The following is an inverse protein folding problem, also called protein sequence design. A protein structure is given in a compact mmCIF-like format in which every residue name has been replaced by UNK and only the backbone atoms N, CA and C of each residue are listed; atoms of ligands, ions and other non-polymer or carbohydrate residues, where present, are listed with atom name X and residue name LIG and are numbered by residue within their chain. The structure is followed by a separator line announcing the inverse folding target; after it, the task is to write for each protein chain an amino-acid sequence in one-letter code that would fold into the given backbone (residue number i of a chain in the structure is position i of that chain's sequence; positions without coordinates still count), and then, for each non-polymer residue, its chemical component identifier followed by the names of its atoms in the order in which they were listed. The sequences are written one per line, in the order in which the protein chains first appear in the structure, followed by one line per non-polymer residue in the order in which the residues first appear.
data_IF_041931717306
#
_entry.id   IF_041931717306
#
_cell.length_a   1.000
_cell.length_b   1.000
_cell.length_c   1.000
_cell.angle_alpha   90.00
_cell.angle_beta   90.00
_cell.angle_gamma   90.00
#
_symmetry.space_group_name_H-M   'P 1'
#
loop_
_entity.id
_entity.type
_entity.pdbx_description
1 polymer ?
#
# COMPACT_ATOMS: atom_id res chain seq x y z
N UNK A 1 10.30 20.19 -9.61
CA UNK A 1 9.35 20.56 -8.16
C UNK A 1 10.48 20.82 -7.32
N UNK A 2 11.20 22.09 -6.98
CA UNK A 2 12.69 22.51 -6.33
C UNK A 2 12.50 22.18 -4.57
N UNK A 3 10.85 21.46 -3.91
CA UNK A 3 10.07 21.28 -2.97
C UNK A 3 10.44 19.79 -2.18
N UNK A 4 11.07 19.27 -3.44
CA UNK A 4 11.49 17.63 -2.73
C UNK A 4 12.64 17.62 -2.60
N UNK A 5 13.19 17.35 -1.12
CA UNK A 5 14.40 17.21 -0.69
C UNK A 5 15.24 16.38 -2.15
N UNK A 6 16.62 16.86 -2.38
CA UNK A 6 17.54 15.71 -3.05
C UNK A 6 17.69 14.65 -2.89
N UNK A 7 17.73 14.30 -1.75
CA UNK A 7 17.92 12.83 -0.89
C UNK A 7 16.72 12.01 -1.21
N UNK A 8 15.21 12.40 -1.39
CA UNK A 8 14.10 11.79 -1.80
C UNK A 8 14.11 11.76 -3.18
N UNK A 9 14.45 12.34 -4.14
CA UNK A 9 14.52 11.83 -5.36
C UNK A 9 14.98 10.85 -6.14
N UNK A 10 14.16 10.08 -7.31
CA UNK A 10 14.04 8.85 -7.88
C UNK A 10 14.20 7.64 -6.48
N UNK A 11 13.61 7.99 -4.91
CA UNK A 11 13.40 6.89 -4.50
C UNK A 11 12.36 6.71 -3.86
N UNK A 12 10.98 7.02 -4.79
CA UNK A 12 9.87 6.85 -4.60
C UNK A 12 9.10 5.00 -4.19
N UNK A 13 9.96 4.56 -5.39
CA UNK A 13 10.30 2.86 -5.01
C UNK A 13 10.29 2.34 -3.86
N UNK A 14 11.67 2.62 -2.99
CA UNK A 14 11.91 2.57 -1.83
C UNK A 14 11.01 3.09 -0.51
N UNK A 15 10.59 4.44 -0.49
CA UNK A 15 9.65 4.84 0.05
C UNK A 15 8.45 4.31 0.46
N UNK A 16 7.19 4.24 -1.03
CA UNK A 16 6.31 3.59 -1.04
C UNK A 16 6.22 2.20 -1.58
N UNK A 17 7.33 1.46 -1.82
CA UNK A 17 7.46 0.21 -2.00
C UNK A 17 6.24 -0.24 -2.97
N UNK A 18 5.43 -1.18 -2.33
CA UNK A 18 4.24 -1.63 -3.49
C UNK A 18 2.97 -1.31 -2.74
N UNK A 19 3.24 -0.03 -1.90
CA UNK A 19 1.77 0.47 -1.26
C UNK A 19 0.80 0.87 -2.31
N UNK A 20 1.46 1.86 -3.44
CA UNK A 20 0.31 2.03 -4.68
C UNK A 20 -0.42 1.19 -5.46
N UNK A 21 0.37 -0.36 -5.44
CA UNK A 21 -0.16 -1.56 -5.94
C UNK A 21 -1.11 -1.65 -4.94
N UNK A 22 -1.18 -2.15 -3.41
CA UNK A 22 -1.87 -2.36 -2.91
C UNK A 22 -2.90 -1.29 -2.35
N UNK A 23 -2.68 0.34 -2.76
CA UNK A 23 -3.87 0.81 -2.56
C UNK A 23 -4.66 0.84 -4.18
N UNK A 24 -4.05 0.68 -5.52
CA UNK A 24 -5.24 0.65 -6.54
C UNK A 24 -5.99 -0.61 -6.35
N UNK A 25 -5.27 -1.96 -6.26
CA UNK A 25 -6.17 -3.11 -5.80
C UNK A 25 -7.65 -3.12 -4.59
N UNK A 26 -7.20 -2.44 -3.80
CA UNK A 26 -8.59 -1.89 -2.73
C UNK A 26 -8.97 -1.01 -3.75
N UNK A 27 -9.03 0.14 -4.09
CA UNK A 27 -9.92 1.50 -4.38
C UNK A 27 -10.52 0.98 -5.63
N UNK A 28 -9.70 0.33 -6.62
CA UNK A 28 -10.16 0.07 -7.94
C UNK A 28 -11.12 -1.52 -7.62
N UNK A 29 -10.67 -2.52 -7.66
CA UNK A 29 -11.57 -4.09 -7.13
C UNK A 29 -12.34 -4.28 -5.83
N UNK A 30 -11.10 -4.47 -4.56
CA UNK A 30 -11.94 -5.29 -3.69
C UNK A 30 -12.74 -4.24 -3.00
N UNK A 31 -12.50 -3.23 -2.96
CA UNK A 31 -13.54 -1.68 -2.06
C UNK A 31 -14.91 -2.27 -2.98
N UNK A 32 -15.43 -2.08 -4.17
CA UNK A 32 -16.76 -2.59 -4.89
C UNK A 32 -16.91 -3.84 -4.38
N UNK A 33 -16.06 -4.91 -4.57
CA UNK A 33 -16.66 -6.17 -4.03
C UNK A 33 -17.24 -6.35 -2.73
N UNK A 34 -16.53 -5.75 -2.16
CA UNK A 34 -17.06 -5.65 -0.43
C UNK A 34 -18.32 -5.06 -0.03
N UNK A 35 -18.81 -3.67 -1.19
CA UNK A 35 -19.55 -3.21 -1.24
C UNK A 35 -20.98 -3.94 -1.64
N UNK A 36 -20.29 -4.83 -2.60
CA UNK A 36 -22.06 -5.44 -3.22
C UNK A 36 -22.32 -6.88 -1.67
N UNK A 37 -21.32 -7.01 -0.89
CA UNK A 37 -21.28 -8.09 0.25
C UNK A 37 -22.23 -7.48 1.04
N UNK A 38 -22.36 -6.12 1.11
CA UNK A 38 -23.54 -5.71 2.21
C UNK A 38 -24.73 -6.47 2.73
N UNK A 39 -25.01 -6.93 1.61
CA UNK A 39 -26.38 -7.29 1.89
C UNK A 39 -26.60 -8.87 2.71
N UNK A 40 -25.26 -9.46 2.72
CA UNK A 40 -24.89 -10.72 3.07
C UNK A 40 -23.39 -10.53 3.39
N UNK A 41 -22.83 -10.59 4.89
CA UNK A 41 -21.37 -10.79 5.02
C UNK A 41 -20.96 -11.80 4.80
N UNK A 42 -21.56 -13.02 5.00
CA UNK A 42 -20.89 -14.02 4.54
C UNK A 42 -20.62 -14.24 3.43
N UNK A 43 -21.06 -13.64 2.23
CA UNK A 43 -20.69 -13.81 0.89
C UNK A 43 -18.98 -12.97 0.97
N UNK A 44 -18.43 -12.11 2.24
CA UNK A 44 -17.18 -11.51 1.83
C UNK A 44 -15.97 -12.48 1.54
N UNK A 45 -16.06 -13.77 2.46
CA UNK A 45 -14.66 -14.27 2.60
C UNK A 45 -14.47 -15.14 1.04
N UNK A 46 -15.83 -15.25 0.29
CA UNK A 46 -15.54 -15.29 -1.15
C UNK A 46 -14.77 -14.47 -1.74
N UNK A 47 -14.74 -12.87 -1.65
CA UNK A 47 -13.84 -12.22 -2.52
C UNK A 47 -12.36 -12.19 -1.93
N UNK A 48 -12.27 -12.71 -0.69
CA UNK A 48 -10.84 -12.63 -0.15
C UNK A 48 -10.15 -13.63 -1.31
N UNK A 49 -11.16 -14.82 -1.30
CA UNK A 49 -10.85 -16.43 -1.81
C UNK A 49 -10.54 -16.26 -3.25
N UNK A 50 -11.41 -15.59 -3.70
CA UNK A 50 -10.87 -15.01 -5.55
C UNK A 50 -9.62 -14.09 -5.19
N UNK A 51 -9.33 -13.53 -4.59
CA UNK A 51 -7.81 -12.38 -5.00
C UNK A 51 -6.90 -13.04 -3.68
N UNK A 52 -6.57 -14.14 -3.45
CA UNK A 52 -5.43 -14.72 -2.80
C UNK A 52 -4.46 -14.02 -3.42
N UNK A 53 -4.08 -14.53 -4.63
CA UNK A 53 -3.03 -14.18 -5.45
C UNK A 53 -2.61 -12.48 -5.07
N UNK A 54 -3.39 -11.37 -5.26
CA UNK A 54 -3.61 -10.31 -4.92
C UNK A 54 -3.25 -9.82 -3.64
N UNK A 55 -3.83 -10.68 -2.75
CA UNK A 55 -3.12 -10.60 -1.13
C UNK A 55 -2.00 -11.05 -1.02
N UNK A 56 -1.43 -11.98 -1.76
CA UNK A 56 0.13 -12.54 -1.64
C UNK A 56 0.92 -11.02 -1.44
N UNK A 57 1.01 -9.79 -2.34
CA UNK A 57 1.32 -8.64 -1.88
C UNK A 57 1.48 -8.25 -0.44
N UNK A 58 0.63 -8.55 0.52
CA UNK A 58 1.05 -8.27 1.43
C UNK A 58 2.11 -8.75 2.43
N UNK A 59 2.63 -10.09 1.79
CA UNK A 59 3.59 -10.67 2.43
C UNK A 59 5.12 -9.70 2.29
N UNK A 60 5.19 -9.28 0.74
CA UNK A 60 6.38 -8.23 0.93
C UNK A 60 6.22 -6.91 0.93
N UNK A 61 4.80 -6.31 1.44
CA UNK A 61 4.93 -5.41 2.04
C UNK A 61 5.31 -5.50 3.89
N UNK A 62 4.81 -6.46 4.17
CA UNK A 62 5.34 -6.59 5.63
C UNK A 62 6.59 -7.20 6.39
N UNK A 63 7.39 -7.60 4.82
CA UNK A 63 8.74 -7.57 4.54
C UNK A 63 8.95 -6.52 4.76
N UNK A 64 9.19 -5.55 3.78
CA UNK A 64 9.79 -4.28 3.66
C UNK A 64 9.32 -3.30 4.51
N UNK A 65 7.94 -3.48 5.44
CA UNK A 65 7.76 -2.24 6.57
C UNK A 65 9.04 -2.08 7.54
N UNK A 66 9.77 -2.89 8.23
CA UNK A 66 10.62 -2.52 9.10
C UNK A 66 11.56 -2.06 8.07
N UNK A 67 12.35 -3.09 6.86
CA UNK A 67 13.45 -2.84 6.26
C UNK A 67 13.17 -1.08 5.42
N UNK A 68 11.89 -0.75 4.61
CA UNK A 68 11.97 0.01 4.15
C UNK A 68 12.89 1.78 4.73
N UNK A 69 14.05 1.93 4.00
CA UNK A 69 14.31 3.51 4.26
C UNK A 69 13.40 4.32 4.31
N UNK A 70 12.05 4.38 4.03
CA UNK A 70 10.75 5.10 4.14
C UNK A 70 10.86 5.34 5.35
N UNK A 71 10.66 4.56 6.95
CA UNK A 71 10.69 5.31 8.20
C UNK A 71 11.64 5.83 8.59
N UNK A 72 13.08 5.49 8.34
CA UNK A 72 14.40 6.60 9.00
C UNK A 72 14.50 8.04 8.05
N UNK A 73 13.88 7.60 6.92
CA UNK A 73 14.03 9.24 5.78
C UNK A 73 12.42 9.62 5.83
N UNK A 74 11.54 9.58 6.66
CA UNK A 74 10.56 9.84 7.29
C UNK A 74 10.40 10.67 8.75
N UNK A 75 11.22 9.69 9.58
CA UNK A 75 12.23 10.31 10.91
C UNK A 75 13.00 11.63 10.96
N UNK A 76 13.28 11.66 9.79
CA UNK A 76 14.75 12.24 9.72
C UNK A 76 14.03 13.90 9.10
N UNK A 77 13.82 13.25 7.54
CA UNK A 77 12.28 14.64 6.77
C UNK A 77 11.48 14.71 6.82
N UNK A 78 10.80 13.98 7.47
CA UNK A 78 8.88 13.89 7.47
C UNK A 78 8.66 14.92 7.58
N UNK A 79 8.99 15.58 8.64
CA UNK A 79 8.45 17.16 9.22
C UNK A 79 9.10 18.10 8.08
N UNK A 80 9.56 18.27 7.18
CA UNK A 80 9.86 19.21 6.54
C UNK A 80 9.66 19.09 5.33
N UNK A 81 8.24 17.78 4.85
CA UNK A 81 8.45 17.34 3.12
C UNK A 81 6.81 17.12 3.36
N UNK A 82 6.61 16.96 4.45
CA UNK A 82 4.93 16.43 5.00
C UNK A 82 4.05 17.61 5.65
#
# INVERSE_FOLDING_TARGET
RTDLPQALRGKRSVVFGNLEKLYDFHGQRFLAELEHCQPCPLAAGRGFLRHEEEFGMYALYSKNKPQSQSDALLCSHGNAFF
#
